data_IF_080303114424
#
_entry.id   IF_080303114424
#
_cell.length_a   1.000
_cell.length_b   1.000
_cell.length_c   1.000
_cell.angle_alpha   90.00
_cell.angle_beta   90.00
_cell.angle_gamma   90.00
#
_symmetry.space_group_name_H-M   'P 1'
#
loop_
_entity.id
_entity.type
_entity.pdbx_description
1 polymer ?
2 water ?
#
# COMPACT_ATOMS: atom_id res chain seq x y z
N UNK A 10 18.90 1.06 11.49
CA UNK A 10 18.34 -0.24 11.18
C UNK A 10 19.48 -0.95 10.46
N UNK A 11 19.61 -2.27 10.41
CA UNK A 11 20.66 -2.88 9.62
C UNK A 11 20.48 -2.59 8.15
N UNK A 12 21.59 -2.35 7.45
CA UNK A 12 21.60 -2.23 6.00
C UNK A 12 20.83 -3.35 5.30
N UNK A 13 20.86 -4.59 5.78
CA UNK A 13 20.18 -5.64 5.08
C UNK A 13 18.67 -5.44 5.12
N UNK A 14 18.16 -4.81 6.19
CA UNK A 14 16.75 -4.51 6.26
C UNK A 14 16.47 -3.41 5.26
N UNK A 15 17.24 -2.34 5.16
CA UNK A 15 17.00 -1.30 4.20
C UNK A 15 17.03 -1.79 2.74
N UNK A 16 18.03 -2.64 2.48
CA UNK A 16 18.24 -3.23 1.18
C UNK A 16 17.05 -4.15 0.88
N UNK A 17 16.59 -4.98 1.83
CA UNK A 17 15.40 -5.79 1.62
C UNK A 17 14.13 -4.92 1.46
N UNK A 18 13.97 -3.84 2.22
CA UNK A 18 12.84 -2.96 2.09
C UNK A 18 12.85 -2.33 0.72
N UNK A 19 13.99 -1.85 0.22
CA UNK A 19 14.06 -1.28 -1.11
C UNK A 19 13.57 -2.25 -2.17
N UNK A 20 14.10 -3.46 -2.15
CA UNK A 20 13.73 -4.44 -3.13
C UNK A 20 12.22 -4.74 -3.06
N UNK A 21 11.64 -4.82 -1.87
CA UNK A 21 10.26 -5.18 -1.72
C UNK A 21 9.26 -4.10 -2.11
N UNK A 22 9.57 -2.87 -1.77
CA UNK A 22 8.75 -1.73 -2.07
C UNK A 22 8.80 -1.44 -3.55
N UNK A 23 9.96 -1.53 -4.21
CA UNK A 23 10.00 -1.34 -5.64
C UNK A 23 9.23 -2.43 -6.42
N UNK A 24 9.08 -3.62 -5.89
CA UNK A 24 8.26 -4.60 -6.53
C UNK A 24 6.77 -4.22 -6.32
N UNK A 25 6.32 -3.85 -5.10
CA UNK A 25 4.92 -3.43 -4.85
C UNK A 25 4.62 -2.18 -5.65
N UNK A 26 5.55 -1.26 -5.85
CA UNK A 26 5.33 -0.15 -6.72
C UNK A 26 5.18 -0.59 -8.20
N UNK A 27 6.00 -1.54 -8.67
CA UNK A 27 5.93 -1.97 -10.04
C UNK A 27 4.59 -2.63 -10.21
N UNK A 28 4.20 -3.48 -9.29
CA UNK A 28 2.90 -4.14 -9.31
C UNK A 28 1.71 -3.21 -9.37
N UNK A 29 1.85 -2.07 -8.72
CA UNK A 29 0.76 -1.11 -8.65
C UNK A 29 0.65 -0.37 -9.95
N UNK A 30 1.78 -0.09 -10.57
CA UNK A 30 1.77 0.61 -11.82
C UNK A 30 1.18 -0.26 -12.89
N UNK A 31 1.36 -1.58 -12.83
CA UNK A 31 0.78 -2.50 -13.78
C UNK A 31 -0.73 -2.44 -13.65
N UNK A 32 -1.29 -2.55 -12.44
CA UNK A 32 -2.75 -2.44 -12.23
C UNK A 32 -3.27 -1.10 -12.79
N UNK A 33 -2.56 -0.03 -12.48
CA UNK A 33 -2.97 1.26 -12.95
C UNK A 33 -2.87 1.42 -14.46
N UNK A 34 -1.85 0.95 -15.18
CA UNK A 34 -1.80 1.11 -16.62
C UNK A 34 -2.86 0.25 -17.35
N UNK A 35 -3.20 -0.95 -16.87
CA UNK A 35 -4.28 -1.74 -17.45
C UNK A 35 -5.61 -0.98 -17.27
N UNK A 36 -6.15 -0.75 -16.08
CA UNK A 36 -7.40 -0.01 -15.93
C UNK A 36 -7.49 1.38 -16.58
N UNK A 37 -6.40 2.03 -16.90
CA UNK A 37 -6.50 3.29 -17.62
C UNK A 37 -6.76 2.96 -19.09
N UNK A 38 -5.93 2.10 -19.68
CA UNK A 38 -6.10 1.72 -21.06
C UNK A 38 -7.51 1.19 -21.29
N UNK A 39 -7.83 0.24 -20.46
CA UNK A 39 -9.06 -0.52 -20.51
C UNK A 39 -10.35 0.21 -20.11
N UNK A 40 -10.38 1.27 -19.29
CA UNK A 40 -11.66 1.84 -18.80
C UNK A 40 -11.48 3.29 -18.48
N UNK A 41 -10.46 3.91 -19.07
CA UNK A 41 -10.26 5.35 -19.04
C UNK A 41 -10.03 5.94 -17.66
N UNK A 42 -9.85 5.05 -16.69
CA UNK A 42 -9.55 5.42 -15.33
C UNK A 42 -8.05 5.76 -15.24
N UNK A 43 -7.62 6.95 -15.69
CA UNK A 43 -6.21 7.32 -15.65
C UNK A 43 -5.88 8.46 -14.73
N UNK A 44 -6.83 9.12 -14.09
CA UNK A 44 -6.46 10.25 -13.27
C UNK A 44 -6.96 10.05 -11.87
N UNK A 45 -6.13 9.46 -10.98
CA UNK A 45 -6.58 9.07 -9.66
C UNK A 45 -6.94 10.31 -8.89
N UNK A 46 -6.34 11.43 -9.34
CA UNK A 46 -6.60 12.77 -8.87
C UNK A 46 -8.09 13.13 -8.92
N UNK A 47 -8.81 12.55 -9.88
CA UNK A 47 -10.24 12.79 -10.02
C UNK A 47 -11.09 11.91 -9.10
N UNK A 48 -10.60 10.73 -8.74
CA UNK A 48 -11.40 9.76 -8.02
C UNK A 48 -11.47 10.01 -6.52
N UNK A 49 -10.87 11.10 -6.06
CA UNK A 49 -10.71 11.34 -4.62
C UNK A 49 -12.04 11.40 -3.87
N UNK A 50 -12.98 12.14 -4.45
CA UNK A 50 -14.31 12.32 -3.86
C UNK A 50 -15.03 10.98 -3.76
N UNK A 51 -14.88 10.19 -4.82
CA UNK A 51 -15.48 8.88 -4.87
C UNK A 51 -14.84 7.94 -3.87
N UNK A 52 -13.52 8.02 -3.71
CA UNK A 52 -12.87 7.20 -2.70
C UNK A 52 -13.51 7.46 -1.35
N UNK A 53 -13.66 8.77 -1.11
CA UNK A 53 -14.32 9.31 0.07
C UNK A 53 -15.74 8.82 0.23
N UNK A 54 -16.50 8.81 -0.86
CA UNK A 54 -17.81 8.25 -0.80
C UNK A 54 -17.76 6.77 -0.46
N UNK A 55 -16.81 6.03 -1.07
CA UNK A 55 -16.73 4.56 -0.92
C UNK A 55 -16.28 4.07 0.44
N UNK A 56 -15.49 4.92 1.09
CA UNK A 56 -15.01 4.63 2.43
C UNK A 56 -13.61 4.04 2.41
N UNK A 57 -12.76 4.55 1.50
CA UNK A 57 -11.43 4.00 1.33
C UNK A 57 -10.48 4.81 2.19
N UNK A 58 -10.03 4.21 3.33
CA UNK A 58 -9.23 4.88 4.34
C UNK A 58 -7.92 5.23 3.74
N UNK A 59 -7.19 6.05 4.46
CA UNK A 59 -5.93 6.40 3.92
C UNK A 59 -4.89 6.52 5.02
N UNK A 60 -4.15 5.41 5.27
CA UNK A 60 -3.18 5.28 6.34
C UNK A 60 -2.24 6.46 6.54
N UNK A 61 -2.27 6.98 7.77
CA UNK A 61 -1.29 7.93 8.29
C UNK A 61 0.10 7.36 8.61
N UNK A 62 1.06 8.11 8.13
CA UNK A 62 2.43 7.91 8.45
C UNK A 62 2.96 9.14 9.22
N UNK A 63 2.25 9.55 10.28
CA UNK A 63 2.62 10.77 11.00
C UNK A 63 3.95 10.65 11.72
N UNK A 64 4.15 9.57 12.45
CA UNK A 64 5.40 9.32 13.11
C UNK A 64 6.54 9.10 12.13
N UNK A 65 6.28 9.04 10.83
CA UNK A 65 7.39 8.91 9.90
C UNK A 65 7.68 10.27 9.29
N UNK A 66 6.93 11.31 9.74
CA UNK A 66 7.09 12.70 9.27
C UNK A 66 8.13 13.39 10.13
N UNK A 67 9.03 14.20 9.56
CA UNK A 67 10.09 14.89 10.32
C UNK A 67 9.75 15.40 11.73
N UNK A 68 8.77 16.32 11.82
CA UNK A 68 8.34 16.88 13.09
C UNK A 68 7.72 15.86 14.05
N UNK A 69 7.54 14.61 13.65
CA UNK A 69 7.12 13.58 14.58
C UNK A 69 7.93 12.29 14.42
N UNK A 70 9.13 12.32 13.81
CA UNK A 70 9.91 11.09 13.58
C UNK A 70 10.30 10.27 14.80
N UNK A 71 9.71 9.09 14.96
CA UNK A 71 10.03 8.21 16.07
C UNK A 71 10.11 6.79 15.53
N UNK A 72 11.26 6.07 15.62
CA UNK A 72 11.41 4.77 14.98
C UNK A 72 10.29 3.80 15.30
N UNK A 73 9.94 3.65 16.57
CA UNK A 73 8.88 2.71 16.92
C UNK A 73 7.52 3.09 16.30
N UNK A 74 7.30 4.39 16.25
CA UNK A 74 6.02 4.91 15.84
C UNK A 74 5.87 4.81 14.35
N UNK A 75 6.93 5.17 13.65
CA UNK A 75 6.96 5.09 12.22
C UNK A 75 6.78 3.64 11.76
N UNK A 76 7.54 2.71 12.33
CA UNK A 76 7.43 1.31 12.00
C UNK A 76 6.08 0.77 12.31
N UNK A 77 5.49 1.14 13.43
CA UNK A 77 4.21 0.57 13.79
C UNK A 77 3.09 1.13 12.92
N UNK A 78 3.21 2.38 12.43
CA UNK A 78 2.22 2.94 11.50
C UNK A 78 2.35 2.29 10.15
N UNK A 79 3.61 2.19 9.70
CA UNK A 79 3.96 1.53 8.47
C UNK A 79 3.33 0.17 8.43
N UNK A 80 3.55 -0.62 9.44
CA UNK A 80 2.95 -1.92 9.43
C UNK A 80 1.42 -1.90 9.47
N UNK A 81 0.80 -1.10 10.36
CA UNK A 81 -0.66 -1.14 10.49
C UNK A 81 -1.35 -0.68 9.21
N UNK A 82 -0.67 0.23 8.49
CA UNK A 82 -1.05 0.74 7.18
C UNK A 82 -0.96 -0.33 6.11
N UNK A 83 0.14 -1.09 6.07
CA UNK A 83 0.31 -2.23 5.15
C UNK A 83 -0.76 -3.30 5.39
N UNK A 84 -1.08 -3.48 6.64
CA UNK A 84 -2.08 -4.43 7.03
C UNK A 84 -3.48 -4.03 6.53
N UNK A 85 -3.77 -2.76 6.65
CA UNK A 85 -5.00 -2.19 6.14
C UNK A 85 -5.09 -2.42 4.64
N UNK A 86 -4.00 -2.07 3.93
CA UNK A 86 -3.93 -2.25 2.49
C UNK A 86 -4.13 -3.71 2.13
N UNK A 87 -3.68 -4.63 2.98
CA UNK A 87 -3.93 -6.04 2.77
C UNK A 87 -5.43 -6.30 2.73
N UNK A 88 -6.19 -5.70 3.64
CA UNK A 88 -7.62 -5.90 3.67
C UNK A 88 -8.28 -5.30 2.42
N UNK A 89 -7.91 -4.08 2.09
CA UNK A 89 -8.40 -3.36 0.93
C UNK A 89 -8.21 -4.20 -0.35
N UNK A 90 -7.00 -4.77 -0.53
CA UNK A 90 -6.73 -5.61 -1.67
C UNK A 90 -7.58 -6.86 -1.62
N UNK A 91 -7.82 -7.41 -0.45
CA UNK A 91 -8.70 -8.57 -0.30
C UNK A 91 -10.14 -8.20 -0.72
N UNK A 92 -10.57 -6.98 -0.39
CA UNK A 92 -11.94 -6.55 -0.61
C UNK A 92 -12.25 -6.31 -2.07
N UNK A 93 -11.28 -5.88 -2.88
CA UNK A 93 -11.45 -5.71 -4.31
C UNK A 93 -11.79 -7.00 -5.02
N UNK A 94 -11.45 -8.12 -4.40
CA UNK A 94 -11.76 -9.46 -4.87
C UNK A 94 -11.46 -9.65 -6.36
N UNK A 95 -10.19 -9.44 -6.71
CA UNK A 95 -9.70 -9.61 -8.07
C UNK A 95 -10.00 -8.49 -9.05
N UNK A 96 -11.03 -7.64 -8.74
CA UNK A 96 -11.62 -6.58 -9.57
C UNK A 96 -12.37 -7.24 -10.71
N UNK A 97 -11.73 -7.70 -11.79
CA UNK A 97 -12.37 -8.42 -12.89
C UNK A 97 -11.40 -9.50 -13.35
N UNK A 98 -11.78 -10.64 -13.93
CA UNK A 98 -10.87 -11.73 -14.35
C UNK A 98 -9.57 -11.34 -15.02
N UNK A 99 -9.72 -10.39 -15.90
CA UNK A 99 -8.63 -9.81 -16.66
C UNK A 99 -7.52 -9.18 -15.79
N UNK A 100 -7.96 -8.74 -14.60
CA UNK A 100 -7.16 -8.06 -13.62
C UNK A 100 -6.81 -8.90 -12.43
N UNK A 101 -7.52 -9.97 -12.13
CA UNK A 101 -7.26 -10.68 -10.91
C UNK A 101 -5.82 -11.21 -10.77
N UNK A 102 -5.13 -11.76 -11.81
CA UNK A 102 -3.72 -12.09 -11.69
C UNK A 102 -2.84 -10.92 -11.22
N UNK A 103 -2.99 -9.69 -11.73
CA UNK A 103 -2.18 -8.56 -11.31
C UNK A 103 -2.48 -8.18 -9.87
N UNK A 104 -3.69 -8.47 -9.40
CA UNK A 104 -4.07 -8.12 -8.06
C UNK A 104 -3.46 -9.17 -7.18
N UNK A 105 -3.56 -10.43 -7.54
CA UNK A 105 -2.92 -11.49 -6.83
C UNK A 105 -1.45 -11.27 -6.56
N UNK A 106 -0.65 -10.86 -7.55
CA UNK A 106 0.76 -10.56 -7.34
C UNK A 106 0.99 -9.43 -6.35
N UNK A 107 0.26 -8.34 -6.52
CA UNK A 107 0.31 -7.15 -5.69
C UNK A 107 -0.05 -7.56 -4.27
N UNK A 108 -0.93 -8.51 -4.11
CA UNK A 108 -1.34 -8.92 -2.81
C UNK A 108 -0.19 -9.74 -2.13
N UNK A 109 0.37 -10.67 -2.90
CA UNK A 109 1.51 -11.47 -2.49
C UNK A 109 2.70 -10.60 -2.09
N UNK A 110 3.07 -9.63 -2.90
CA UNK A 110 4.18 -8.76 -2.63
C UNK A 110 3.96 -7.77 -1.51
N UNK A 111 2.72 -7.32 -1.26
CA UNK A 111 2.45 -6.44 -0.14
C UNK A 111 2.47 -7.22 1.18
N UNK A 112 1.97 -8.44 1.19
CA UNK A 112 2.05 -9.31 2.33
C UNK A 112 3.51 -9.65 2.68
N UNK A 113 4.41 -9.81 1.70
CA UNK A 113 5.81 -10.11 1.98
C UNK A 113 6.55 -8.94 2.64
N UNK A 114 6.23 -7.73 2.19
CA UNK A 114 6.76 -6.54 2.76
C UNK A 114 6.22 -6.38 4.18
N UNK A 115 4.97 -6.70 4.46
CA UNK A 115 4.47 -6.50 5.79
C UNK A 115 5.04 -7.51 6.77
N UNK A 116 5.20 -8.78 6.38
CA UNK A 116 5.91 -9.76 7.20
C UNK A 116 7.34 -9.27 7.57
N UNK A 117 8.09 -8.69 6.62
CA UNK A 117 9.42 -8.17 6.85
C UNK A 117 9.42 -7.03 7.87
N UNK A 118 8.46 -6.07 7.76
CA UNK A 118 8.32 -4.94 8.69
C UNK A 118 8.02 -5.46 10.07
N UNK A 119 7.15 -6.43 10.19
CA UNK A 119 6.83 -6.95 11.48
C UNK A 119 7.97 -7.78 12.13
N UNK A 120 8.62 -8.63 11.31
CA UNK A 120 9.74 -9.44 11.72
C UNK A 120 10.77 -8.52 12.37
N UNK A 121 11.07 -7.41 11.71
CA UNK A 121 12.04 -6.43 12.21
C UNK A 121 11.63 -5.77 13.52
N UNK A 122 10.36 -5.43 13.65
CA UNK A 122 9.89 -4.86 14.88
C UNK A 122 10.15 -5.84 16.01
N UNK A 123 9.88 -7.12 15.78
CA UNK A 123 10.12 -8.15 16.78
C UNK A 123 11.58 -8.22 17.09
N UNK A 124 12.45 -8.20 16.10
CA UNK A 124 13.87 -8.19 16.34
C UNK A 124 14.29 -7.03 17.25
N UNK A 125 13.53 -5.95 17.19
CA UNK A 125 13.88 -4.78 17.96
C UNK A 125 13.10 -4.70 19.25
N UNK A 126 12.32 -5.71 19.56
CA UNK A 126 11.42 -5.68 20.71
C UNK A 126 10.27 -4.62 20.63
N UNK A 127 10.07 -3.88 19.50
CA UNK A 127 9.01 -2.88 19.42
C UNK A 127 7.83 -3.30 18.62
N UNK A 128 7.54 -4.58 18.64
CA UNK A 128 6.28 -5.04 18.08
C UNK A 128 5.30 -4.81 19.24
N UNK A 129 3.96 -4.72 19.16
CA UNK A 129 3.17 -4.79 17.93
C UNK A 129 2.97 -3.45 17.25
N UNK A 137 -12.20 -1.35 9.43
CA UNK A 137 -13.55 -1.58 8.95
C UNK A 137 -13.30 -1.57 7.43
N UNK A 138 -13.88 -2.47 6.60
CA UNK A 138 -13.46 -2.61 5.20
C UNK A 138 -14.50 -2.24 4.19
N UNK A 139 -14.22 -1.33 3.27
CA UNK A 139 -15.09 -0.96 2.17
C UNK A 139 -15.79 -2.10 1.46
N UNK A 140 -17.02 -1.80 1.04
CA UNK A 140 -17.82 -2.71 0.24
C UNK A 140 -17.89 -2.08 -1.13
N UNK A 141 -17.35 -2.77 -2.11
CA UNK A 141 -17.42 -2.32 -3.48
C UNK A 141 -18.26 -3.40 -4.08
N UNK A 142 -19.48 -3.12 -4.44
CA UNK A 142 -20.30 -4.16 -4.98
C UNK A 142 -20.45 -4.12 -6.50
N UNK A 143 -20.34 -2.97 -7.15
CA UNK A 143 -20.38 -2.98 -8.60
C UNK A 143 -18.98 -3.16 -9.14
N UNK A 144 -18.87 -3.45 -10.44
CA UNK A 144 -17.57 -3.60 -11.06
C UNK A 144 -16.95 -2.24 -11.25
N UNK A 145 -17.76 -1.18 -11.41
CA UNK A 145 -17.17 0.15 -11.52
C UNK A 145 -16.54 0.55 -10.18
N UNK A 146 -17.14 0.13 -9.06
CA UNK A 146 -16.59 0.43 -7.74
C UNK A 146 -15.24 -0.23 -7.54
N UNK A 147 -15.13 -1.54 -7.81
CA UNK A 147 -13.88 -2.22 -7.75
C UNK A 147 -12.92 -1.63 -8.75
N UNK A 148 -13.30 -1.17 -9.95
CA UNK A 148 -12.30 -0.60 -10.86
C UNK A 148 -11.76 0.74 -10.43
N UNK A 149 -12.57 1.63 -9.85
CA UNK A 149 -12.05 2.92 -9.40
C UNK A 149 -11.40 2.73 -8.02
N UNK A 150 -11.87 1.78 -7.21
CA UNK A 150 -11.27 1.46 -5.92
C UNK A 150 -9.86 0.95 -6.15
N UNK A 151 -9.68 0.09 -7.17
CA UNK A 151 -8.39 -0.48 -7.55
C UNK A 151 -7.39 0.57 -7.96
N UNK A 152 -7.77 1.60 -8.72
CA UNK A 152 -6.83 2.65 -9.13
C UNK A 152 -6.50 3.60 -7.97
N UNK A 153 -7.43 3.80 -7.05
CA UNK A 153 -7.20 4.63 -5.89
C UNK A 153 -6.20 3.97 -4.93
N UNK A 154 -6.54 2.77 -4.45
CA UNK A 154 -5.71 1.97 -3.56
C UNK A 154 -4.30 1.82 -4.14
N UNK A 155 -4.13 1.41 -5.40
CA UNK A 155 -2.84 1.34 -6.03
C UNK A 155 -2.05 2.63 -5.99
N UNK A 156 -2.63 3.82 -6.14
CA UNK A 156 -1.79 5.01 -6.11
C UNK A 156 -1.61 5.53 -4.69
N UNK A 157 -2.53 5.18 -3.78
CA UNK A 157 -2.38 5.51 -2.39
C UNK A 157 -1.19 4.75 -1.86
N UNK A 158 -1.20 3.42 -2.05
CA UNK A 158 -0.12 2.50 -1.67
C UNK A 158 1.25 2.96 -2.15
N UNK A 159 1.31 3.42 -3.39
CA UNK A 159 2.56 3.90 -3.92
C UNK A 159 3.16 5.08 -3.16
N UNK A 160 2.39 6.12 -2.93
CA UNK A 160 2.85 7.30 -2.21
C UNK A 160 3.17 6.96 -0.77
N UNK A 161 2.31 6.13 -0.15
CA UNK A 161 2.52 5.68 1.21
C UNK A 161 3.93 5.09 1.39
N UNK A 162 4.30 4.18 0.46
CA UNK A 162 5.58 3.50 0.49
C UNK A 162 6.71 4.47 0.28
N UNK A 163 6.68 5.29 -0.76
CA UNK A 163 7.66 6.36 -0.95
C UNK A 163 7.89 7.23 0.27
N UNK A 164 6.87 7.34 1.12
CA UNK A 164 6.99 8.10 2.35
C UNK A 164 7.79 7.33 3.41
N UNK A 165 7.34 6.10 3.69
CA UNK A 165 7.98 5.22 4.64
C UNK A 165 9.45 4.96 4.33
N UNK A 166 9.81 4.93 3.05
CA UNK A 166 11.18 4.71 2.65
C UNK A 166 12.08 5.90 2.93
N UNK A 167 11.63 7.12 2.68
CA UNK A 167 12.51 8.25 2.94
C UNK A 167 12.75 8.31 4.46
N UNK A 168 11.71 7.96 5.22
CA UNK A 168 11.77 7.93 6.66
C UNK A 168 12.77 6.88 7.12
N UNK A 169 12.59 5.63 6.67
CA UNK A 169 13.48 4.53 6.98
C UNK A 169 14.95 4.76 6.58
N UNK A 170 15.21 5.26 5.37
CA UNK A 170 16.55 5.61 4.93
C UNK A 170 17.25 6.62 5.83
N UNK A 171 16.47 7.50 6.44
CA UNK A 171 17.00 8.50 7.36
C UNK A 171 17.19 7.92 8.77
N UNK A 172 16.66 6.73 9.05
CA UNK A 172 16.87 6.04 10.31
C UNK A 172 18.10 5.14 10.09
N UNK A 173 19.13 5.87 9.67
CA UNK A 173 20.39 5.35 9.21
C UNK A 173 21.31 6.53 8.88
#
# INVERSE_FOLDING_TARGET
MAPLGPTGPLPQSFLLKCLEQMRKVQADGTALQETLCATHQLCHPEELVLLGHALGIPQPPLSSCSSQALQLMGCLRQLHSGLFLYQGLLQALAGISPELAPTLDTLQLDTTDFAINIWQQMEDLGMAPAVPPTQGTMPAFTSAFQRRAGGVLVASNLQSFLELAYRALRHFAKP
#
